data_IF_024331958514
#
_entry.id   IF_024331958514
#
_cell.length_a   1.000
_cell.length_b   1.000
_cell.length_c   1.000
_cell.angle_alpha   90.00
_cell.angle_beta   90.00
_cell.angle_gamma   90.00
#
_symmetry.space_group_name_H-M   'P 1'
#
loop_
_entity.id
_entity.type
_entity.pdbx_description
1 polymer ?
#
# COMPACT_ATOMS: atom_id res chain seq x y z
N UNK A 1 -4.02 -16.38 -4.70
CA UNK A 1 -3.89 -15.87 -3.55
C UNK A 1 -4.69 -14.92 -3.86
N UNK A 2 -5.92 -14.93 -2.51
CA UNK A 2 -6.75 -13.72 -2.26
C UNK A 2 -6.75 -13.74 -1.12
N UNK A 3 -6.86 -12.52 -0.43
CA UNK A 3 -7.29 -11.33 0.86
C UNK A 3 -7.41 -10.11 0.72
N UNK A 4 -7.46 -9.46 2.29
CA UNK A 4 -7.74 -8.37 2.27
C UNK A 4 -6.89 -8.07 3.97
N UNK A 5 -6.13 -6.77 3.65
CA UNK A 5 -5.22 -6.54 5.47
C UNK A 5 -6.45 -4.92 5.52
N UNK A 6 -6.75 -4.19 6.74
CA UNK A 6 -6.99 -3.38 7.16
C UNK A 6 -5.97 -3.15 7.56
N UNK A 7 -5.75 -1.54 7.54
CA UNK A 7 -4.47 -0.77 8.21
C UNK A 7 -4.95 0.12 8.89
N UNK A 8 -4.22 1.49 9.34
CA UNK A 8 -4.52 2.73 9.46
C UNK A 8 -3.21 3.55 9.18
N UNK A 9 -3.45 5.13 9.28
CA UNK A 9 -2.20 6.04 9.09
C UNK A 9 -1.80 6.47 10.25
N UNK A 10 -0.66 6.55 10.45
CA UNK A 10 -0.28 7.10 11.92
C UNK A 10 0.64 8.40 11.52
N UNK A 11 0.90 9.62 11.51
CA UNK A 11 1.01 10.77 10.88
C UNK A 11 1.27 10.50 9.38
N UNK A 12 2.35 10.43 8.80
CA UNK A 12 2.63 10.72 7.40
C UNK A 12 3.19 9.61 6.36
N UNK A 13 2.93 8.95 6.27
CA UNK A 13 2.99 7.76 5.18
C UNK A 13 3.25 8.11 3.89
N UNK A 14 4.60 8.33 3.13
CA UNK A 14 4.38 9.04 1.82
C UNK A 14 4.53 7.96 0.75
N UNK A 15 3.67 6.74 1.25
CA UNK A 15 3.64 5.75 -0.30
C UNK A 15 4.86 5.01 -0.80
N UNK A 16 4.84 5.55 -1.32
CA UNK A 16 5.74 5.09 -2.69
C UNK A 16 7.68 6.26 -2.63
N UNK A 17 7.76 6.77 -1.84
CA UNK A 17 8.51 7.48 -1.92
C UNK A 17 10.20 7.25 -2.15
N UNK A 18 11.23 8.08 -3.04
CA UNK A 18 12.07 7.69 -4.10
C UNK A 18 13.02 8.18 -3.42
N UNK A 19 13.31 8.50 -2.32
CA UNK A 19 15.07 9.06 -1.96
C UNK A 19 15.86 7.87 -1.08
N UNK A 20 15.17 6.66 -1.11
CA UNK A 20 15.92 5.45 -0.17
C UNK A 20 16.75 4.67 -1.48
N UNK A 21 17.57 4.07 -1.45
CA UNK A 21 18.45 2.92 -2.09
C UNK A 21 17.47 2.17 -2.09
N UNK A 22 16.21 1.56 -1.74
CA UNK A 22 15.08 0.54 -1.99
C UNK A 22 14.18 0.82 -2.28
N UNK A 23 13.73 1.64 -2.82
CA UNK A 23 12.94 2.01 -3.84
C UNK A 23 12.00 1.09 -4.92
N UNK A 24 13.45 0.78 -5.73
CA UNK A 24 13.63 -0.48 -6.39
C UNK A 24 13.72 -1.41 -6.61
N UNK A 25 13.63 -1.99 -5.04
CA UNK A 25 14.35 -3.27 -4.17
C UNK A 25 12.90 -3.90 -3.64
N UNK A 26 12.80 -4.93 -4.30
CA UNK A 26 11.31 -5.94 -3.63
C UNK A 26 11.66 -6.78 -2.24
N UNK A 27 13.17 -6.56 -2.11
CA UNK A 27 13.72 -6.83 -1.26
C UNK A 27 13.47 -6.00 0.42
N UNK A 28 13.97 -4.49 -0.49
CA UNK A 28 13.98 -3.80 0.63
C UNK A 28 12.17 -3.11 0.84
N UNK A 29 12.70 -2.06 1.78
CA UNK A 29 11.32 -1.44 2.04
C UNK A 29 10.96 -0.10 1.17
N UNK A 30 10.17 -1.03 0.21
CA UNK A 30 9.71 -0.14 -0.98
C UNK A 30 8.70 0.70 -1.11
N UNK A 31 8.45 0.67 0.15
CA UNK A 31 6.49 1.28 0.57
C UNK A 31 6.33 1.12 1.65
N UNK A 32 5.72 2.51 2.21
CA UNK A 32 4.81 2.88 3.39
C UNK A 32 3.52 1.91 3.44
N UNK A 33 3.59 0.73 4.22
CA UNK A 33 2.28 -0.42 3.73
C UNK A 33 2.74 -1.70 3.89
N UNK A 34 1.89 -2.32 3.45
CA UNK A 34 2.11 -3.68 3.27
C UNK A 34 2.83 -4.83 1.92
N UNK A 35 3.40 -5.27 1.99
CA UNK A 35 4.36 -5.87 0.84
C UNK A 35 3.64 -7.49 1.28
N UNK A 36 2.91 -7.97 0.22
CA UNK A 36 2.78 -9.30 0.31
C UNK A 36 3.50 -9.92 -0.91
N UNK A 37 4.74 -10.99 -0.81
CA UNK A 37 5.48 -12.07 -2.08
C UNK A 37 4.98 -12.99 -1.63
N UNK A 38 5.67 -14.06 -2.52
CA UNK A 38 5.92 -15.53 -2.40
C UNK A 38 7.33 -15.83 -2.87
N UNK A 39 7.51 -17.05 -2.36
CA UNK A 39 8.62 -17.98 -2.51
C UNK A 39 9.88 -17.46 -2.38
N UNK A 40 11.22 -17.99 -2.60
CA UNK A 40 12.28 -17.73 -2.15
C UNK A 40 12.93 -18.21 -3.83
N UNK A 41 13.77 -17.27 -4.58
CA UNK A 41 13.77 -15.79 -4.75
C UNK A 41 11.78 -15.05 -4.34
N UNK A 42 12.09 -13.95 -3.97
CA UNK A 42 10.95 -13.73 -3.94
C UNK A 42 10.29 -13.25 -5.23
N UNK A 43 9.23 -12.96 -5.02
CA UNK A 43 8.35 -12.41 -6.19
C UNK A 43 6.89 -12.17 -5.39
N UNK A 44 6.84 -10.72 -6.44
CA UNK A 44 5.57 -10.00 -6.05
C UNK A 44 3.92 -10.85 -6.06
N UNK A 45 3.43 -10.26 -4.91
CA UNK A 45 1.98 -11.09 -4.87
C UNK A 45 0.96 -9.49 -4.77
N UNK A 46 1.16 -8.62 -4.05
CA UNK A 46 0.48 -7.66 -4.09
C UNK A 46 0.99 -6.37 -2.92
N UNK A 47 0.54 -5.36 -3.13
CA UNK A 47 1.63 -3.70 -2.31
C UNK A 47 -0.28 -3.38 -2.03
N UNK A 48 -0.21 -2.91 -0.07
CA UNK A 48 -0.65 -2.02 -0.29
C UNK A 48 -0.19 -0.73 0.48
N UNK A 49 -0.46 0.30 -0.12
CA UNK A 49 0.21 1.72 0.23
C UNK A 49 -0.29 2.49 0.80
N UNK A 50 0.39 2.84 2.00
CA UNK A 50 -0.19 4.25 2.57
C UNK A 50 -0.07 5.44 2.10
N UNK A 51 -1.07 6.61 1.79
CA UNK A 51 -0.23 7.64 1.19
C UNK A 51 -0.36 8.66 2.41
N UNK A 52 0.26 10.35 2.78
CA UNK A 52 0.51 10.95 3.34
C UNK A 52 -0.79 11.87 3.51
N UNK A 53 -2.18 11.68 2.46
CA UNK A 53 -2.93 12.52 2.55
C UNK A 53 -3.96 12.27 1.15
N UNK A 54 -5.04 12.59 0.97
CA UNK A 54 -5.73 12.91 -0.73
C UNK A 54 -5.16 13.80 -1.50
N UNK A 55 -4.95 15.25 -0.67
CA UNK A 55 -4.82 16.34 -1.15
C UNK A 55 -3.75 16.83 -0.53
N UNK A 56 -2.30 16.83 -0.77
CA UNK A 56 -1.20 17.23 -0.37
C UNK A 56 -0.24 17.98 -0.70
N UNK A 57 0.17 19.17 -0.55
CA UNK A 57 1.58 19.80 -1.29
C UNK A 57 3.00 19.46 -1.55
N UNK A 58 2.61 18.33 -1.22
CA UNK A 58 3.64 17.16 -1.82
C UNK A 58 3.44 15.92 -2.81
N UNK A 59 3.23 16.08 -4.18
CA UNK A 59 2.42 15.35 -5.08
C UNK A 59 3.73 13.48 -4.86
N UNK A 60 4.92 14.02 -4.21
CA UNK A 60 5.36 12.52 -4.64
C UNK A 60 4.82 11.87 -3.52
N UNK A 61 4.42 11.95 -2.33
CA UNK A 61 3.98 11.33 -1.04
C UNK A 61 2.17 10.95 -0.85
N UNK A 62 1.55 11.45 -1.68
CA UNK A 62 0.41 10.57 -2.01
C UNK A 62 0.45 9.47 -3.19
N UNK A 63 -0.86 8.97 -2.74
CA UNK A 63 -0.97 7.40 -3.54
C UNK A 63 -0.31 7.92 -4.97
N UNK A 64 0.19 6.76 -5.94
CA UNK A 64 0.55 7.14 -6.87
C UNK A 64 -0.78 6.71 -8.22
N UNK A 65 -1.87 6.48 -7.34
CA UNK A 65 -3.27 6.67 -8.41
C UNK A 65 -3.85 7.79 -8.38
N UNK A 66 -3.68 8.49 -7.54
CA UNK A 66 -4.12 10.17 -7.26
C UNK A 66 -4.24 10.91 -8.10
N UNK A 67 -4.73 11.66 -8.69
CA UNK A 67 -5.20 12.38 -9.67
C UNK A 67 -3.89 13.46 -9.85
N UNK A 68 -3.17 14.23 -8.46
CA UNK A 68 -1.94 15.54 -8.83
C UNK A 68 -0.89 13.97 -8.21
N UNK A 69 -0.74 12.79 -8.76
CA UNK A 69 0.32 12.18 -8.09
C UNK A 69 1.77 12.42 -8.95
N UNK A 70 2.67 12.54 -8.50
CA UNK A 70 3.84 12.44 -9.42
C UNK A 70 4.96 11.31 -9.37
N UNK A 71 5.02 10.93 -8.70
CA UNK A 71 5.69 9.20 -8.26
C UNK A 71 4.12 8.07 -8.85
N UNK A 72 5.49 6.72 -9.84
CA UNK A 72 4.69 5.65 -9.97
C UNK A 72 4.93 5.00 -9.16
N UNK A 73 4.34 3.77 -9.26
CA UNK A 73 4.73 2.40 -8.31
C UNK A 73 6.44 1.70 -9.14
N UNK A 74 6.74 0.82 -8.22
CA UNK A 74 7.96 0.41 -9.09
C UNK A 74 7.16 -0.74 -9.95
N UNK A 75 8.43 -1.23 -10.93
CA UNK A 75 7.75 -2.00 -12.17
C UNK A 75 7.29 -3.08 -12.02
N UNK A 76 7.95 -3.95 -10.54
CA UNK A 76 7.74 -5.17 -10.20
C UNK A 76 6.36 -5.39 -10.22
N UNK A 77 5.43 -3.94 -9.04
CA UNK A 77 3.90 -4.06 -8.64
C UNK A 77 3.19 -4.06 -10.02
N UNK A 78 3.38 -3.14 -11.00
CA UNK A 78 1.97 -3.02 -11.87
C UNK A 78 0.98 -2.97 -11.41
N UNK A 79 0.13 -3.42 -11.87
CA UNK A 79 -1.38 -2.90 -11.25
C UNK A 79 -2.24 -3.33 -10.29
N UNK A 80 -0.86 -4.12 -9.33
CA UNK A 80 -1.66 -5.32 -8.37
C UNK A 80 -1.23 -4.74 -7.00
N UNK A 81 -1.64 -3.63 -6.61
CA UNK A 81 -1.55 -2.83 -5.56
C UNK A 81 -3.16 -2.35 -5.20
N UNK A 82 -3.49 -1.76 -4.05
CA UNK A 82 -4.17 -0.59 -3.26
C UNK A 82 -3.52 -0.10 -2.73
N UNK A 83 -3.97 1.65 -2.65
CA UNK A 83 -3.48 2.76 -2.16
C UNK A 83 -4.49 3.80 -1.66
N UNK A 84 -4.56 3.92 -0.36
CA UNK A 84 -5.32 4.89 0.40
C UNK A 84 -4.42 5.77 1.26
N UNK A 85 -5.36 6.93 1.56
CA UNK A 85 -5.07 7.76 2.54
C UNK A 85 -6.30 7.63 4.00
N UNK A 86 -5.55 7.66 4.87
CA UNK A 86 -6.83 8.05 6.24
C UNK A 86 -6.72 9.53 6.52
N UNK A 87 -6.60 10.63 5.17
CA UNK A 87 -6.57 11.95 6.12
C UNK A 87 -6.60 12.85 4.46
N UNK A 88 -7.71 13.53 4.46
CA UNK A 88 -7.76 14.35 2.96
C UNK A 88 -6.77 15.72 2.91
N UNK A 89 -6.35 16.10 3.94
CA UNK A 89 -5.31 17.22 3.63
C UNK A 89 -4.07 17.22 4.57
N UNK A 90 -4.09 18.04 5.35
CA UNK A 90 -3.15 17.90 6.42
C UNK A 90 -3.12 17.38 7.55
N UNK A 91 -2.07 16.31 7.40
CA UNK A 91 -1.59 14.99 8.48
C UNK A 91 -0.94 15.80 9.44
N UNK A 92 -1.33 15.30 10.94
CA UNK A 92 -0.59 15.52 12.51
C UNK A 92 0.02 14.21 12.92
N UNK A 93 0.67 14.00 14.03
CA UNK A 93 0.86 12.94 14.93
C UNK A 93 0.21 11.92 15.87
N UNK A 94 -1.07 11.60 14.74
CA UNK A 94 -1.99 10.89 15.46
C UNK A 94 -2.15 9.18 14.97
N UNK A 95 -2.91 8.92 15.13
CA UNK A 95 -3.71 7.42 14.87
C UNK A 95 -4.64 8.24 14.25
N UNK A 96 -4.93 7.53 12.83
CA UNK A 96 -6.42 7.96 11.80
C UNK A 96 -7.39 6.89 11.72
N UNK A 97 -7.79 6.40 12.94
CA UNK A 97 -9.17 5.47 12.86
C UNK A 97 -10.72 5.82 12.32
N UNK A 98 -10.67 6.75 12.08
CA UNK A 98 -11.83 6.62 11.32
C UNK A 98 -12.21 6.10 9.84
N UNK A 99 -11.24 6.72 9.33
CA UNK A 99 -11.19 6.05 8.09
C UNK A 99 -9.73 4.96 7.89
N UNK A 100 -10.53 3.89 7.53
CA UNK A 100 -9.16 2.73 7.56
C UNK A 100 -8.35 2.26 6.13
N UNK A 101 -7.66 1.77 6.11
CA UNK A 101 -6.83 2.02 4.85
C UNK A 101 -7.02 0.87 4.02
N UNK A 102 -7.14 0.84 2.36
CA UNK A 102 -7.73 -0.10 1.77
C UNK A 102 -8.54 -0.79 1.56
N UNK A 103 -10.06 0.04 2.30
CA UNK A 103 -11.30 -0.06 1.77
C UNK A 103 -11.94 0.32 0.88
N UNK A 104 -11.31 1.46 0.28
CA UNK A 104 -12.03 2.03 -0.48
C UNK A 104 -12.91 2.61 -0.63
N UNK A 105 -13.23 3.61 1.03
CA UNK A 105 -14.44 4.27 1.86
C UNK A 105 -13.33 5.53 2.11
N UNK A 106 -14.33 6.32 2.27
CA UNK A 106 -13.62 8.18 3.09
C UNK A 106 -13.07 8.76 1.88
N UNK A 107 -12.89 8.59 0.62
CA UNK A 107 -11.63 8.83 -0.28
C UNK A 107 -12.93 10.08 -1.28
N UNK A 108 -11.87 11.13 -1.04
CA UNK A 108 -12.70 12.22 -1.64
C UNK A 108 -12.41 12.43 -2.93
N UNK A 109 -12.63 12.47 -4.20
CA UNK A 109 -12.09 13.68 -5.56
C UNK A 109 -10.90 13.39 -5.96
N UNK A 110 -9.63 13.91 -4.99
CA UNK A 110 -8.29 13.29 -5.18
C UNK A 110 -7.89 11.78 -5.52
N UNK A 111 -7.98 11.35 -4.91
CA UNK A 111 -8.01 9.92 -4.45
C UNK A 111 -8.76 8.94 -4.86
N UNK A 112 -10.07 9.15 -5.45
CA UNK A 112 -11.14 8.50 -6.15
C UNK A 112 -10.36 7.82 -6.91
N UNK A 113 -9.49 7.44 -8.11
CA UNK A 113 -9.35 6.59 -8.51
C UNK A 113 -8.55 5.52 -8.13
N UNK A 114 -7.82 5.70 -7.04
CA UNK A 114 -7.19 4.75 -6.05
C UNK A 114 -8.46 3.83 -5.59
N UNK A 115 -9.73 4.29 -5.14
CA UNK A 115 -10.80 3.91 -4.27
C UNK A 115 -11.56 2.95 -5.26
N UNK A 116 -11.65 3.34 -6.12
CA UNK A 116 -12.70 2.89 -7.24
C UNK A 116 -11.96 1.83 -8.24
N UNK A 117 -10.75 1.34 -7.69
CA UNK A 117 -10.61 0.28 -8.10
C UNK A 117 -10.97 -1.30 -7.98
N UNK A 118 -10.82 -1.85 -9.16
CA UNK A 118 -11.58 -3.47 -9.02
C UNK A 118 -11.15 -4.27 -7.82
N UNK A 119 -11.81 -5.20 -7.14
CA UNK A 119 -12.18 -6.06 -5.94
C UNK A 119 -11.47 -5.27 -4.74
N UNK A 120 -10.99 -3.94 -4.60
CA UNK A 120 -11.08 -3.57 -2.86
C UNK A 120 -11.86 -3.74 -2.16
N UNK A 121 -12.39 -4.22 -0.69
CA UNK A 121 -10.78 -4.27 -0.30
C UNK A 121 -9.98 -5.92 -0.66
N UNK A 122 -10.87 -6.66 -1.47
CA UNK A 122 -9.92 -7.64 -1.71
C UNK A 122 -9.42 -7.53 -2.89
N UNK A 123 -7.90 -8.07 -2.72
CA UNK A 123 -6.89 -8.11 -3.68
C UNK A 123 -7.18 -9.94 -4.28
N UNK A 124 -6.92 -10.02 -5.73
CA UNK A 124 -6.86 -10.79 -6.11
C UNK A 124 -5.65 -11.22 -7.05
N UNK A 125 -5.00 -12.32 -6.70
CA UNK A 125 -3.89 -12.59 -7.75
C UNK A 125 -3.96 -14.27 -8.19
N UNK A 126 -4.16 -14.25 -9.67
CA UNK A 126 -3.95 -15.63 -10.31
C UNK A 126 -3.12 -16.03 -11.02
N UNK A 127 -2.64 -17.16 -10.45
CA UNK A 127 -1.26 -18.04 -11.14
C UNK A 127 -1.76 -18.81 -12.50
N UNK A 128 -2.99 -19.21 -12.48
CA UNK A 128 -3.40 -20.11 -13.54
C UNK A 128 -3.28 -21.80 -12.67
N UNK A 129 -2.95 -22.39 -13.47
CA UNK A 129 -3.07 -23.93 -13.25
C UNK A 129 -1.45 -23.70 -12.49
N UNK A 130 -0.79 -23.32 -12.13
CA UNK A 130 0.58 -23.24 -11.76
C UNK A 130 0.43 -23.79 -10.16
N UNK A 131 0.90 -24.84 -10.26
CA UNK A 131 1.26 -25.36 -8.87
C UNK A 131 2.31 -25.22 -8.02
N UNK A 132 2.73 -24.54 -6.49
CA UNK A 132 3.81 -24.50 -6.06
C UNK A 132 3.72 -24.51 -4.44
N UNK A 133 5.06 -24.61 -4.14
CA UNK A 133 5.32 -24.89 -2.35
C UNK A 133 5.39 -23.74 -1.70
N UNK A 134 5.80 -22.83 -2.85
CA UNK A 134 5.85 -21.30 -2.15
C UNK A 134 5.49 -20.85 -0.66
N UNK A 135 5.92 -20.22 -0.21
CA UNK A 135 5.40 -19.45 1.37
C UNK A 135 4.70 -18.60 0.91
N UNK A 136 3.95 -17.99 1.08
CA UNK A 136 3.55 -16.44 1.34
C UNK A 136 4.09 -15.65 2.49
N UNK A 137 4.62 -14.47 2.64
CA UNK A 137 4.62 -13.74 3.23
C UNK A 137 4.30 -11.92 3.08
N UNK A 138 3.97 -11.84 4.62
CA UNK A 138 3.12 -10.39 4.54
C UNK A 138 4.27 -9.61 5.53
N UNK A 139 4.66 -8.68 4.93
CA UNK A 139 5.70 -7.61 5.65
C UNK A 139 4.75 -6.02 5.61
N UNK A 140 4.76 -5.66 7.19
CA UNK A 140 4.59 -4.39 6.94
C UNK A 140 5.97 -3.06 6.77
N UNK A 141 6.02 -2.57 6.05
CA UNK A 141 6.99 -2.18 5.64
C UNK A 141 7.19 -0.06 5.67
N UNK A 142 7.86 0.22 6.08
CA UNK A 142 8.42 1.65 6.00
C UNK A 142 10.11 2.04 5.89
N UNK A 143 10.03 2.93 4.83
CA UNK A 143 11.46 3.29 4.72
C UNK A 143 11.88 4.32 5.47
N UNK A 144 11.09 5.79 6.52
CA UNK A 144 11.59 5.96 7.55
C UNK A 144 11.47 5.59 8.82
N UNK A 145 11.70 6.70 10.37
CA UNK A 145 12.05 6.32 11.29
C UNK A 145 10.57 6.16 11.81
N UNK A 146 10.58 4.97 12.66
CA UNK A 146 9.40 4.43 13.63
C UNK A 146 8.57 5.72 14.23
N UNK A 147 9.03 7.23 13.85
CA UNK A 147 8.62 8.26 14.83
C UNK A 147 6.78 8.60 13.97
N UNK A 148 6.81 8.61 12.48
CA UNK A 148 5.76 9.66 11.79
C UNK A 148 5.38 8.93 10.60
N UNK A 149 5.71 7.62 10.07
CA UNK A 149 5.38 7.17 8.69
C UNK A 149 4.82 5.69 8.68
N UNK A 150 3.85 5.21 9.73
CA UNK A 150 3.51 4.03 9.78
C UNK A 150 2.46 3.77 9.20
N UNK A 151 1.72 2.42 9.09
CA UNK A 151 0.68 2.08 8.69
C UNK A 151 0.18 0.80 9.38
N UNK A 152 -0.24 0.96 10.68
CA UNK A 152 -0.12 0.07 11.58
C UNK A 152 -1.28 -0.87 11.27
N UNK A 153 -1.41 -2.22 11.14
CA UNK A 153 -2.15 -3.01 10.51
C UNK A 153 -3.26 -4.11 11.85
N UNK A 154 -4.53 -4.38 11.82
CA UNK A 154 -4.88 -4.36 12.51
C UNK A 154 -5.60 -5.94 12.31
N UNK A 155 -6.05 -5.99 10.71
CA UNK A 155 -6.49 -7.10 10.27
C UNK A 155 -5.69 -7.49 9.03
N UNK A 156 -5.54 -9.22 9.23
CA UNK A 156 -5.33 -9.48 7.42
C UNK A 156 -5.80 -11.16 7.49
N UNK A 157 -6.63 -11.55 6.50
CA UNK A 157 -6.65 -12.51 5.97
C UNK A 157 -6.19 -13.04 4.26
N UNK A 158 -5.54 -13.88 4.30
CA UNK A 158 -5.16 -14.20 3.12
C UNK A 158 -5.32 -15.98 3.00
N UNK A 159 -6.02 -16.46 1.67
CA UNK A 159 -5.96 -17.40 1.03
C UNK A 159 -5.61 -17.84 -0.05
N UNK A 160 -4.56 -19.15 -0.14
CA UNK A 160 -3.44 -19.85 -0.88
C UNK A 160 -4.43 -20.76 -1.17
N UNK A 161 -4.71 -20.84 -2.63
CA UNK A 161 -5.41 -22.23 -3.20
C UNK A 161 -4.32 -22.93 -4.56
#
# INVERSE_FOLDING_TARGET
VCGRVTGYQYASPDAVYNDGSNHNNLNGDYVDGVSITRGSPRQHVWTLVGGVGETNSLPKNICPCATSATQQVQSFIGDHYFCESGVAAMWTEQLYTSDPLWDGQGCGSAESPCCNVPGIPWFHRDYGNTTTTDYIELRVCGDERTSNEDTPVSYYEIYVQ
#
